data_IF_129323468791
#
_entry.id   IF_129323468791
#
_cell.length_a   1.000
_cell.length_b   1.000
_cell.length_c   1.000
_cell.angle_alpha   90.00
_cell.angle_beta   90.00
_cell.angle_gamma   90.00
#
_symmetry.space_group_name_H-M   'P 1'
#
loop_
_entity.id
_entity.type
_entity.pdbx_description
1 polymer ?
#
# COMPACT_ATOMS: atom_id res chain seq x y z
N UNK A 1 18.72 -1.93 -16.94
CA UNK A 1 18.06 -1.34 -16.08
C UNK A 1 17.07 -1.74 -15.74
N UNK A 2 16.68 -2.70 -14.73
CA UNK A 2 15.49 -2.79 -14.70
C UNK A 2 14.36 -1.68 -13.30
N UNK A 3 13.02 -1.13 -14.17
CA UNK A 3 12.54 0.24 -13.44
C UNK A 3 10.64 -0.75 -12.53
N UNK A 4 10.70 -0.37 -11.66
CA UNK A 4 9.34 -0.69 -10.85
C UNK A 4 8.32 0.16 -12.09
N UNK A 5 7.54 -0.94 -12.61
CA UNK A 5 6.67 -0.49 -13.05
C UNK A 5 5.08 -0.13 -12.58
N UNK A 6 4.63 -0.59 -10.81
CA UNK A 6 3.80 -0.37 -10.85
C UNK A 6 2.93 -2.00 -9.79
N UNK A 7 4.04 -3.41 -11.12
CA UNK A 7 3.49 -4.08 -10.59
C UNK A 7 4.60 -5.68 -10.26
N UNK A 8 5.77 -4.92 -11.12
CA UNK A 8 7.01 -5.98 -10.50
C UNK A 8 7.73 -5.30 -9.23
N UNK A 9 7.59 -6.13 -7.98
CA UNK A 9 8.82 -5.97 -6.97
C UNK A 9 10.03 -6.03 -7.36
N UNK A 10 10.67 -4.88 -7.35
CA UNK A 10 12.02 -4.73 -7.73
C UNK A 10 13.01 -4.37 -6.27
N UNK A 11 14.03 -5.15 -5.70
CA UNK A 11 15.03 -5.07 -4.39
C UNK A 11 15.49 -3.60 -4.42
N UNK A 12 15.21 -2.50 -3.21
CA UNK A 12 15.71 -1.08 -3.45
C UNK A 12 14.75 -0.26 -3.85
N UNK A 13 13.67 -0.28 -5.01
CA UNK A 13 12.98 0.39 -5.36
C UNK A 13 11.01 0.14 -4.99
N UNK A 14 11.15 -0.26 -4.06
CA UNK A 14 9.77 -0.49 -3.69
C UNK A 14 9.34 -0.18 -1.92
N UNK A 15 8.34 0.26 -1.86
CA UNK A 15 8.15 0.36 -0.15
C UNK A 15 8.61 -0.72 0.54
N UNK A 16 9.01 -0.57 1.45
CA UNK A 16 9.22 -1.62 2.76
C UNK A 16 8.39 -2.84 2.89
N UNK A 17 7.24 -2.07 2.92
CA UNK A 17 5.30 -3.07 3.38
C UNK A 17 5.51 -4.06 1.90
N UNK A 18 5.46 -3.15 0.61
CA UNK A 18 5.20 -4.30 -0.25
C UNK A 18 6.41 -5.12 -0.27
N UNK A 19 7.60 -4.99 0.09
CA UNK A 19 9.03 -5.98 0.13
C UNK A 19 8.67 -6.88 0.86
N UNK A 20 8.14 -6.70 2.20
CA UNK A 20 8.01 -7.74 3.44
C UNK A 20 6.88 -8.63 3.10
N UNK A 21 5.59 -7.98 2.28
CA UNK A 21 4.23 -8.77 1.96
C UNK A 21 5.09 -9.81 0.67
N UNK A 22 5.79 -9.78 -0.07
CA UNK A 22 6.46 -10.31 -0.85
C UNK A 22 7.50 -11.59 -0.45
N UNK A 23 8.19 -11.02 0.65
CA UNK A 23 9.30 -12.13 1.11
C UNK A 23 8.64 -12.93 2.43
N UNK A 24 7.49 -12.39 2.48
CA UNK A 24 6.71 -13.32 3.79
C UNK A 24 6.42 -14.59 2.95
N UNK A 25 5.44 -14.28 1.71
CA UNK A 25 5.12 -15.74 0.58
C UNK A 25 6.12 -16.13 0.76
N UNK A 26 7.86 -16.04 0.30
CA UNK A 26 8.68 -16.59 0.01
C UNK A 26 9.19 -17.53 1.05
N UNK A 27 8.96 -17.00 2.18
CA UNK A 27 9.59 -17.21 3.50
C UNK A 27 8.56 -18.12 3.56
N UNK A 28 7.23 -18.10 3.37
CA UNK A 28 6.52 -19.23 3.65
C UNK A 28 6.54 -20.54 2.89
N UNK A 29 6.69 -20.61 1.93
CA UNK A 29 6.69 -21.24 0.58
C UNK A 29 7.98 -22.14 1.03
N UNK A 30 9.28 -21.13 1.43
CA UNK A 30 10.49 -21.54 1.90
C UNK A 30 10.44 -23.03 2.38
N UNK A 31 9.33 -23.26 3.91
CA UNK A 31 9.75 -24.46 4.17
C UNK A 31 9.17 -25.76 3.84
N UNK A 32 8.61 -25.68 2.28
CA UNK A 32 8.22 -26.65 1.74
C UNK A 32 9.27 -27.23 0.35
N UNK A 33 10.09 -26.32 0.10
CA UNK A 33 11.07 -25.83 -0.96
C UNK A 33 12.40 -27.14 -0.65
N UNK A 34 12.27 -27.34 0.82
CA UNK A 34 13.52 -28.30 0.68
C UNK A 34 14.00 -29.46 0.24
N UNK A 35 15.21 -29.35 -0.27
CA UNK A 35 15.28 -30.97 -1.30
C UNK A 35 14.84 -31.10 -2.69
N UNK A 36 13.57 -30.04 -2.84
CA UNK A 36 13.01 -30.06 -3.93
C UNK A 36 13.29 -29.44 -5.28
N UNK A 37 12.66 -30.10 -6.35
CA UNK A 37 12.70 -29.25 -7.52
C UNK A 37 11.85 -28.30 -7.70
N UNK A 38 11.93 -26.99 -7.69
CA UNK A 38 11.12 -25.70 -7.66
C UNK A 38 11.07 -25.27 -8.55
N UNK A 39 9.74 -24.33 -9.44
CA UNK A 39 9.18 -23.91 -10.55
C UNK A 39 8.99 -22.67 -9.84
N UNK A 40 9.35 -21.58 -9.74
CA UNK A 40 8.86 -19.75 -9.58
C UNK A 40 8.32 -19.35 -10.98
N UNK A 41 7.45 -19.96 -10.78
CA UNK A 41 6.30 -19.14 -12.41
C UNK A 41 6.07 -17.68 -11.79
N UNK A 42 6.45 -16.78 -12.68
CA UNK A 42 6.34 -15.04 -12.36
C UNK A 42 7.14 -14.48 -11.88
N UNK A 43 8.37 -15.38 -11.56
CA UNK A 43 9.79 -14.65 -10.91
C UNK A 43 10.30 -13.66 -10.83
N UNK A 44 9.70 -12.88 -11.36
CA UNK A 44 9.82 -10.94 -11.65
C UNK A 44 11.68 -11.00 -11.64
N UNK A 45 11.79 -10.02 -10.77
CA UNK A 45 13.45 -9.89 -10.32
C UNK A 45 14.47 -11.19 -9.58
N UNK A 46 13.73 -12.26 -9.53
CA UNK A 46 14.67 -13.45 -9.27
C UNK A 46 14.70 -13.58 -7.38
N UNK A 47 14.61 -12.78 -7.00
CA UNK A 47 15.26 -12.38 -5.42
C UNK A 47 14.09 -13.84 -4.82
N UNK A 48 13.03 -14.17 -4.69
CA UNK A 48 12.04 -15.29 -4.38
C UNK A 48 12.58 -16.89 -4.69
N UNK A 49 13.08 -16.42 -5.92
CA UNK A 49 13.84 -17.49 -6.46
C UNK A 49 14.94 -18.07 -6.43
N UNK A 50 15.62 -16.58 -5.45
CA UNK A 50 17.19 -17.19 -4.52
C UNK A 50 17.00 -17.04 -3.27
N UNK A 51 15.79 -16.98 -2.67
CA UNK A 51 15.40 -17.71 -1.37
C UNK A 51 14.89 -18.66 -1.48
N UNK A 52 14.11 -18.86 -2.46
CA UNK A 52 13.72 -20.55 -2.22
C UNK A 52 15.45 -21.88 -2.25
N UNK A 53 15.85 -21.11 -3.56
CA UNK A 53 17.36 -22.00 -3.79
C UNK A 53 18.36 -22.06 -2.45
N UNK A 54 18.24 -21.38 -1.12
CA UNK A 54 18.67 -21.60 -0.02
C UNK A 54 18.44 -23.29 0.70
N UNK A 55 17.51 -23.48 0.50
CA UNK A 55 17.29 -25.17 0.60
C UNK A 55 16.44 -26.07 -0.17
N UNK A 56 16.08 -25.74 -1.36
CA UNK A 56 15.92 -26.58 -2.29
C UNK A 56 17.26 -27.02 -3.31
N UNK A 57 16.36 -28.59 -3.65
CA UNK A 57 17.72 -29.20 -4.67
C UNK A 57 18.25 -28.34 -5.76
N UNK A 58 16.99 -28.00 -6.59
CA UNK A 58 17.06 -26.90 -7.39
C UNK A 58 15.84 -26.20 -8.14
N UNK A 59 16.17 -24.61 -8.55
CA UNK A 59 15.39 -23.71 -8.40
C UNK A 59 15.14 -23.12 -10.08
N UNK A 60 14.16 -23.30 -11.03
CA UNK A 60 13.58 -22.65 -11.89
C UNK A 60 12.73 -21.44 -11.91
N UNK A 61 13.69 -20.12 -11.99
CA UNK A 61 12.57 -18.86 -12.48
C UNK A 61 12.26 -18.55 -13.42
N UNK A 62 11.01 -18.59 -14.11
CA UNK A 62 10.63 -18.06 -14.93
C UNK A 62 9.75 -17.36 -15.08
N UNK A 63 9.90 -16.16 -16.52
CA UNK A 63 9.35 -14.39 -15.82
C UNK A 63 9.08 -14.09 -17.81
N UNK A 64 7.65 -13.70 -17.98
CA UNK A 64 7.48 -13.62 -19.07
C UNK A 64 8.85 -11.77 -19.93
N UNK A 65 8.81 -11.29 -18.84
CA UNK A 65 9.74 -9.93 -19.48
C UNK A 65 11.31 -10.49 -19.70
N UNK A 66 11.76 -10.47 -20.12
CA UNK A 66 13.26 -10.54 -20.52
C UNK A 66 14.20 -10.20 -19.80
N UNK A 67 13.90 -8.59 -19.62
CA UNK A 67 14.37 -7.43 -18.97
C UNK A 67 14.39 -7.91 -17.37
N UNK A 68 13.53 -8.95 -16.82
CA UNK A 68 12.93 -9.17 -15.23
C UNK A 68 14.81 -10.32 -15.47
N UNK A 69 14.14 -11.45 -16.47
CA UNK A 69 15.41 -12.53 -16.30
C UNK A 69 16.61 -12.50 -16.44
N UNK A 70 17.43 -11.21 -17.29
CA UNK A 70 18.38 -11.53 -17.40
C UNK A 70 19.16 -9.79 -15.99
N UNK A 71 18.18 -9.66 -15.77
CA UNK A 71 18.66 -9.14 -14.12
C UNK A 71 18.83 -9.93 -13.00
N UNK A 72 17.79 -11.07 -13.39
CA UNK A 72 17.67 -12.07 -12.33
C UNK A 72 19.11 -13.01 -12.11
N UNK A 73 19.20 -13.20 -13.44
CA UNK A 73 20.86 -13.53 -14.05
C UNK A 73 21.65 -13.43 -13.54
N UNK A 74 22.11 -11.79 -13.75
CA UNK A 74 22.96 -11.37 -12.95
C UNK A 74 23.64 -10.66 -12.11
N UNK A 75 22.54 -10.94 -11.16
CA UNK A 75 22.18 -10.91 -9.41
C UNK A 75 22.35 -11.97 -8.88
N UNK A 76 21.87 -13.26 -8.82
CA UNK A 76 21.72 -14.29 -8.40
C UNK A 76 21.98 -15.71 -9.02
N UNK A 77 23.14 -16.59 -8.97
CA UNK A 77 23.79 -17.17 -9.28
C UNK A 77 23.20 -18.69 -8.90
N UNK A 78 22.15 -19.03 -7.72
CA UNK A 78 22.00 -20.43 -7.92
C UNK A 78 20.87 -20.81 -8.39
N UNK A 79 19.70 -19.94 -8.25
CA UNK A 79 18.69 -20.04 -9.26
C UNK A 79 19.17 -20.13 -11.11
N UNK A 80 18.26 -21.18 -12.10
CA UNK A 80 18.72 -20.79 -13.31
C UNK A 80 16.81 -20.02 -13.69
N UNK A 81 17.56 -19.08 -14.07
CA UNK A 81 16.56 -17.96 -14.93
C UNK A 81 16.26 -18.71 -16.16
N UNK A 82 14.76 -18.69 -16.46
CA UNK A 82 14.40 -18.41 -17.82
C UNK A 82 13.33 -17.52 -18.41
N UNK A 83 13.15 -16.85 -19.74
CA UNK A 83 12.23 -16.57 -20.65
C UNK A 83 10.64 -17.26 -20.90
N UNK A 84 10.12 -17.41 -20.33
CA UNK A 84 9.19 -18.10 -21.25
C UNK A 84 7.43 -17.41 -20.66
N UNK A 85 6.59 -18.04 -20.86
CA UNK A 85 5.24 -17.98 -20.42
C UNK A 85 4.51 -18.77 -19.65
N UNK A 86 4.20 -18.23 -18.36
CA UNK A 86 2.95 -19.00 -17.54
C UNK A 86 1.89 -19.96 -17.91
N UNK A 87 1.24 -19.14 -19.11
CA UNK A 87 -0.07 -19.77 -20.04
C UNK A 87 0.28 -21.18 -20.88
N UNK A 88 1.93 -21.18 -20.96
CA UNK A 88 2.17 -22.60 -21.47
C UNK A 88 3.91 -22.82 -21.41
N UNK A 89 3.80 -23.48 -19.89
CA UNK A 89 5.34 -23.85 -19.67
C UNK A 89 6.08 -24.54 -20.17
N UNK A 90 7.36 -24.13 -20.11
CA UNK A 90 7.95 -24.97 -21.40
C UNK A 90 9.04 -25.96 -20.76
N UNK A 91 8.33 -27.01 -19.76
CA UNK A 91 8.57 -28.00 -19.31
C UNK A 91 7.88 -29.28 -19.63
N UNK A 92 8.69 -30.24 -19.31
CA UNK A 92 8.00 -31.99 -19.26
C UNK A 92 6.84 -31.86 -18.23
N UNK A 93 6.34 -32.65 -18.20
CA UNK A 93 5.26 -33.47 -17.67
C UNK A 93 6.09 -33.97 -16.07
N UNK A 94 5.43 -33.72 -15.07
CA UNK A 94 6.65 -34.04 -13.29
C UNK A 94 7.75 -33.82 -13.18
N UNK A 95 8.31 -32.60 -13.72
CA UNK A 95 9.29 -31.64 -13.55
C UNK A 95 9.60 -30.95 -12.51
N UNK A 96 8.49 -31.03 -11.71
CA UNK A 96 9.17 -30.34 -10.46
C UNK A 96 8.14 -31.03 -9.18
N UNK A 97 8.83 -30.59 -8.24
CA UNK A 97 7.99 -31.43 -7.19
C UNK A 97 7.28 -30.33 -6.06
N UNK A 98 7.79 -28.97 -6.47
CA UNK A 98 6.95 -27.72 -5.75
C UNK A 98 6.84 -26.69 -7.04
N UNK A 99 5.85 -25.94 -7.46
CA UNK A 99 5.84 -24.82 -7.90
C UNK A 99 5.24 -23.71 -7.24
N UNK A 100 6.05 -22.44 -7.54
CA UNK A 100 5.08 -21.24 -6.81
C UNK A 100 5.03 -20.20 -7.64
N UNK A 101 3.42 -19.46 -7.45
CA UNK A 101 3.13 -18.61 -8.49
C UNK A 101 2.81 -17.53 -7.53
N UNK A 102 3.41 -16.25 -7.49
CA UNK A 102 2.73 -15.73 -6.32
C UNK A 102 2.58 -14.34 -7.40
N UNK A 103 1.28 -13.40 -7.05
CA UNK A 103 1.10 -12.43 -7.59
C UNK A 103 1.00 -12.62 -9.06
N UNK A 104 0.65 -13.72 -9.84
CA UNK A 104 0.59 -13.73 -11.38
C UNK A 104 -0.86 -14.12 -11.85
N UNK A 105 -1.54 -15.42 -11.20
CA UNK A 105 -2.82 -15.51 -11.95
C UNK A 105 -3.98 -14.69 -12.16
N UNK A 106 -3.74 -13.59 -11.26
CA UNK A 106 -4.69 -12.40 -11.67
C UNK A 106 -4.56 -11.38 -13.12
N UNK A 107 -3.35 -11.72 -13.54
CA UNK A 107 -2.41 -11.00 -14.68
C UNK A 107 -2.76 -12.32 -15.42
N UNK A 108 -3.43 -12.84 -15.56
CA UNK A 108 -3.32 -13.79 -16.78
C UNK A 108 -4.95 -13.88 -17.52
N UNK A 109 -5.30 -13.50 -18.78
CA UNK A 109 -6.37 -14.27 -19.60
C UNK A 109 -7.39 -16.04 -19.15
N UNK A 110 -6.44 -16.63 -19.00
CA UNK A 110 -6.86 -17.75 -19.08
C UNK A 110 -5.96 -18.59 -18.20
N UNK A 111 -6.89 -18.07 -16.93
CA UNK A 111 -6.70 -19.03 -15.52
C UNK A 111 -6.67 -20.12 -15.37
N UNK A 112 -7.12 -20.85 -15.98
CA UNK A 112 -7.44 -22.25 -15.88
C UNK A 112 -6.69 -22.87 -16.45
N UNK A 113 -6.07 -22.36 -17.64
CA UNK A 113 -4.90 -22.69 -18.57
C UNK A 113 -3.56 -23.18 -17.74
N UNK A 114 -2.99 -22.10 -17.10
CA UNK A 114 -2.30 -21.47 -15.95
C UNK A 114 -2.47 -22.82 -14.78
N UNK A 115 -3.32 -22.94 -14.63
CA UNK A 115 -3.35 -24.09 -13.43
C UNK A 115 -3.39 -25.43 -14.17
N UNK A 116 -4.12 -25.62 -14.75
CA UNK A 116 -3.42 -26.98 -15.91
C UNK A 116 -1.83 -26.88 -15.92
N UNK A 117 -1.19 -26.16 -16.69
CA UNK A 117 0.34 -25.90 -16.66
C UNK A 117 0.83 -26.51 -15.52
N UNK A 118 0.09 -25.72 -14.45
CA UNK A 118 0.85 -26.07 -13.28
C UNK A 118 0.91 -27.55 -12.92
N UNK A 119 -0.26 -28.37 -12.72
CA UNK A 119 -0.16 -29.56 -12.83
C UNK A 119 0.00 -30.32 -13.45
N UNK A 120 0.08 -29.74 -14.54
CA UNK A 120 0.67 -31.05 -15.31
C UNK A 120 2.51 -31.06 -15.43
N UNK A 121 2.96 -29.77 -14.94
CA UNK A 121 4.74 -30.11 -14.61
C UNK A 121 4.85 -30.19 -13.64
N UNK A 122 3.82 -30.17 -12.23
CA UNK A 122 4.45 -30.98 -11.13
C UNK A 122 4.46 -32.89 -11.04
N UNK A 123 5.02 -33.22 -10.17
CA UNK A 123 5.14 -34.35 -9.85
C UNK A 123 3.55 -35.10 -9.02
N UNK A 124 3.38 -36.94 -9.22
CA UNK A 124 2.12 -36.62 -9.00
C UNK A 124 1.90 -36.45 -7.84
N UNK A 125 3.00 -36.13 -6.87
CA UNK A 125 2.67 -35.68 -5.29
C UNK A 125 3.34 -34.38 -5.36
N UNK A 126 3.25 -33.96 -6.02
CA UNK A 126 4.05 -32.30 -5.55
C UNK A 126 2.58 -31.55 -5.76
N UNK A 127 3.62 -30.20 -5.17
CA UNK A 127 2.83 -28.96 -4.51
C UNK A 127 2.60 -27.54 -4.98
N UNK A 128 1.78 -26.93 -5.61
CA UNK A 128 1.62 -25.79 -6.20
C UNK A 128 1.50 -24.77 -4.39
N UNK A 129 1.80 -23.98 -4.70
CA UNK A 129 1.74 -23.11 -3.58
C UNK A 129 1.21 -21.46 -4.47
N UNK A 130 0.19 -21.11 -4.20
CA UNK A 130 -0.25 -19.89 -5.54
C UNK A 130 -0.81 -18.94 -4.50
N UNK A 131 -0.58 -17.30 -4.69
CA UNK A 131 -1.09 -16.35 -4.16
C UNK A 131 -2.04 -15.28 -5.32
N UNK A 132 -2.78 -14.65 -4.53
CA UNK A 132 -3.90 -13.47 -5.36
C UNK A 132 -4.06 -12.14 -4.33
N UNK A 133 -4.03 -10.86 -4.61
CA UNK A 133 -4.97 -9.91 -4.04
C UNK A 133 -5.98 -10.43 -3.49
N UNK A 134 -6.96 -9.94 -2.59
CA UNK A 134 -8.17 -10.05 -2.19
C UNK A 134 -8.86 -8.81 -2.80
N UNK A 135 -9.68 -8.91 -4.16
CA UNK A 135 -10.54 -7.51 -4.86
C UNK A 135 -11.48 -7.09 -3.64
N UNK A 136 -12.04 -7.60 -2.58
CA UNK A 136 -13.02 -7.14 -1.48
C UNK A 136 -12.43 -6.11 -0.63
N UNK A 137 -10.74 -6.62 -0.10
CA UNK A 137 -10.07 -5.66 0.68
C UNK A 137 -9.75 -4.60 0.17
N UNK A 138 -9.33 -4.31 -1.44
CA UNK A 138 -8.97 -3.35 -1.88
C UNK A 138 -10.22 -2.90 -3.20
N UNK A 139 -11.27 -3.21 -2.56
CA UNK A 139 -12.16 -2.26 -3.30
C UNK A 139 -12.71 -0.97 -3.31
N UNK A 140 -12.50 -0.60 -1.86
CA UNK A 140 -12.50 0.98 -1.53
C UNK A 140 -11.11 1.75 -1.96
N UNK A 141 -9.80 1.00 -2.27
CA UNK A 141 -8.89 1.98 -2.70
C UNK A 141 -9.11 2.26 -4.12
N UNK A 142 -9.25 1.41 -5.01
CA UNK A 142 -9.90 1.23 -6.12
C UNK A 142 -10.91 1.52 -6.32
N UNK A 143 -11.97 2.41 -5.56
CA UNK A 143 -13.08 3.22 -6.09
C UNK A 143 -12.74 4.54 -6.17
N UNK A 144 -11.40 4.70 -5.44
CA UNK A 144 -11.22 5.98 -5.19
C UNK A 144 -10.08 6.29 -6.88
N UNK A 145 -9.25 5.35 -7.22
CA UNK A 145 -8.16 5.50 -7.99
C UNK A 145 -8.49 4.73 -9.45
N UNK A 146 -9.53 3.58 -9.78
CA UNK A 146 -10.02 3.13 -10.53
C UNK A 146 -9.10 1.62 -10.35
N UNK A 147 -9.80 0.55 -11.40
CA UNK A 147 -9.31 -0.75 -11.53
C UNK A 147 -7.88 -0.59 -11.67
N UNK A 148 -7.39 -1.98 -11.11
CA UNK A 148 -5.56 -2.16 -11.61
C UNK A 148 -5.33 -2.23 -13.12
N UNK A 149 -4.93 -1.71 -14.15
CA UNK A 149 -4.68 -1.57 -15.42
C UNK A 149 -4.05 -3.04 -15.80
N UNK A 150 -3.00 -3.51 -14.81
CA UNK A 150 -2.45 -4.72 -14.98
C UNK A 150 -2.88 -6.04 -14.76
N UNK A 151 -4.18 -6.17 -14.05
CA UNK A 151 -5.06 -7.28 -13.09
C UNK A 151 -6.04 -7.24 -14.73
N UNK A 152 -6.49 -8.80 -15.04
CA UNK A 152 -7.22 -9.23 -15.92
C UNK A 152 -8.49 -9.66 -15.41
N UNK A 153 -8.22 -10.33 -13.96
CA UNK A 153 -9.26 -10.77 -13.04
C UNK A 153 -8.75 -10.49 -11.67
N UNK A 154 -9.68 -9.90 -10.63
CA UNK A 154 -9.39 -10.14 -9.18
C UNK A 154 -10.08 -10.98 -8.56
N UNK A 155 -9.78 -11.97 -7.76
CA UNK A 155 -10.80 -13.39 -6.88
C UNK A 155 -11.23 -12.87 -5.80
N UNK A 156 -12.12 -13.25 -5.42
CA UNK A 156 -13.02 -13.08 -4.50
C UNK A 156 -12.43 -14.85 -3.50
N UNK A 157 -12.20 -15.29 -2.47
CA UNK A 157 -12.01 -15.91 -1.57
C UNK A 157 -12.55 -17.28 -1.86
N UNK A 158 -14.07 -17.24 -1.84
CA UNK A 158 -15.04 -18.54 -2.66
C UNK A 158 -14.70 -18.49 -4.17
N UNK A 159 -14.48 -17.74 -5.14
CA UNK A 159 -14.45 -18.48 -6.75
C UNK A 159 -12.75 -18.83 -6.61
N UNK A 160 -11.59 -18.10 -5.99
CA UNK A 160 -10.13 -18.45 -5.89
C UNK A 160 -10.16 -20.11 -5.53
N UNK A 161 -10.71 -20.37 -4.54
CA UNK A 161 -10.52 -21.44 -4.10
C UNK A 161 -11.83 -22.76 -5.43
N UNK A 162 -12.64 -22.41 -5.72
CA UNK A 162 -13.22 -22.65 -7.03
C UNK A 162 -12.66 -23.21 -8.15
N UNK A 163 -11.95 -21.70 -8.52
CA UNK A 163 -10.85 -21.98 -9.48
C UNK A 163 -9.91 -23.36 -9.37
N UNK A 164 -9.58 -23.38 -8.17
CA UNK A 164 -7.89 -24.24 -7.64
C UNK A 164 -9.11 -26.16 -8.02
N UNK A 165 -9.50 -26.14 -7.01
CA UNK A 165 -10.54 -26.92 -6.65
C UNK A 165 -11.16 -27.52 -8.29
N UNK A 166 -11.50 -26.92 -9.40
CA UNK A 166 -11.63 -27.73 -10.67
C UNK A 166 -10.01 -27.88 -11.09
N UNK A 167 -8.86 -27.86 -10.70
CA UNK A 167 -7.41 -28.68 -10.93
C UNK A 167 -7.05 -29.50 -10.10
N UNK A 168 -7.35 -29.15 -8.86
CA UNK A 168 -6.50 -29.83 -7.81
C UNK A 168 -7.49 -30.40 -6.85
N UNK A 169 -6.74 -32.02 -6.55
CA UNK A 169 -8.34 -32.82 -5.67
C UNK A 169 -8.23 -32.39 -4.55
N UNK A 170 -6.79 -31.67 -3.53
CA UNK A 170 -6.80 -31.40 -2.24
C UNK A 170 -6.40 -29.87 -2.35
N UNK A 171 -7.13 -29.40 -2.01
CA UNK A 171 -6.79 -27.40 -1.84
C UNK A 171 -6.99 -26.97 -0.81
N UNK A 172 -6.15 -26.04 0.01
CA UNK A 172 -6.25 -25.13 1.45
C UNK A 172 -6.19 -23.91 1.73
N UNK A 173 -6.82 -23.06 1.29
CA UNK A 173 -6.70 -22.11 1.11
C UNK A 173 -6.58 -21.07 2.43
N UNK A 174 -5.26 -20.22 2.38
CA UNK A 174 -4.74 -19.27 3.45
C UNK A 174 -4.87 -18.00 3.59
N UNK A 175 -5.03 -17.42 4.47
CA UNK A 175 -5.35 -16.03 4.56
C UNK A 175 -4.02 -15.06 5.00
N UNK A 176 -3.60 -14.10 4.14
CA UNK A 176 -2.38 -13.63 4.48
C UNK A 176 -2.70 -12.37 4.73
N UNK A 177 -2.40 -11.79 5.95
CA UNK A 177 -3.00 -10.73 6.79
C UNK A 177 -1.34 -9.76 7.03
N UNK A 178 -1.41 -8.59 7.06
CA UNK A 178 -0.34 -7.97 7.83
C UNK A 178 -1.01 -7.51 9.28
N UNK A 179 -0.40 -8.22 10.37
CA UNK A 179 -0.70 -7.67 11.93
C UNK A 179 -0.01 -7.00 12.76
N UNK A 180 -0.22 -6.91 13.71
CA UNK A 180 0.55 -5.76 14.55
C UNK A 180 0.83 -6.68 15.62
N UNK A 181 2.07 -7.24 16.06
CA UNK A 181 2.38 -8.12 17.33
C UNK A 181 3.63 -7.65 18.33
N UNK A 182 3.66 -8.02 19.36
CA UNK A 182 4.75 -8.10 20.43
C UNK A 182 5.35 -8.65 20.06
N UNK A 183 6.88 -8.52 19.92
CA UNK A 183 7.82 -9.74 20.02
C UNK A 183 8.79 -9.31 21.42
N UNK A 184 9.02 -10.59 22.28
CA UNK A 184 9.70 -10.64 23.09
C UNK A 184 11.10 -11.43 22.91
N UNK A 185 12.32 -10.97 22.27
CA UNK A 185 13.39 -11.59 23.04
C UNK A 185 14.55 -11.06 22.87
N UNK A 186 15.47 -11.79 23.13
CA UNK A 186 16.88 -11.68 23.78
C UNK A 186 17.87 -10.54 22.66
N UNK A 187 18.33 -9.44 23.66
CA UNK A 187 19.46 -8.66 22.63
C UNK A 187 20.39 -9.31 21.34
N UNK A 188 20.63 -10.41 21.54
CA UNK A 188 21.23 -12.16 20.63
C UNK A 188 20.09 -12.02 19.51
N UNK A 189 19.12 -11.63 19.24
CA UNK A 189 18.45 -11.70 18.06
C UNK A 189 17.02 -12.67 18.39
N UNK A 190 16.37 -12.51 17.68
CA UNK A 190 15.25 -13.83 17.40
C UNK A 190 16.02 -15.17 16.78
N UNK A 191 15.93 -15.59 17.52
CA UNK A 191 15.50 -17.55 17.31
C UNK A 191 14.68 -18.84 17.25
N UNK A 192 13.54 -18.18 17.11
CA UNK A 192 12.20 -18.78 17.34
C UNK A 192 11.51 -18.41 18.79
N UNK A 193 10.45 -19.28 18.63
CA UNK A 193 9.25 -18.65 19.44
C UNK A 193 8.21 -19.10 19.60
N UNK A 194 7.27 -19.03 20.57
CA UNK A 194 6.13 -19.47 20.24
C UNK A 194 4.96 -18.33 20.17
N UNK A 195 4.02 -18.50 19.33
CA UNK A 195 3.21 -17.72 18.70
C UNK A 195 1.30 -17.76 19.58
N UNK A 196 1.59 -16.95 20.30
CA UNK A 196 0.37 -16.67 20.93
C UNK A 196 -0.59 -15.64 20.20
N UNK A 197 -1.91 -16.25 19.74
CA UNK A 197 -2.73 -15.49 19.37
C UNK A 197 -4.32 -15.46 19.98
N UNK A 198 -4.90 -14.51 20.14
CA UNK A 198 -6.06 -14.81 20.85
C UNK A 198 -7.08 -15.39 19.70
N UNK A 199 -7.99 -16.26 20.50
CA UNK A 199 -9.17 -17.18 19.44
C UNK A 199 -9.87 -15.76 18.89
N UNK A 200 -10.23 -15.89 17.93
CA UNK A 200 -11.37 -15.19 16.97
C UNK A 200 -11.17 -15.80 15.72
N UNK A 201 -12.66 -15.69 14.66
CA UNK A 201 -12.67 -15.97 13.87
C UNK A 201 -12.53 -15.01 12.56
N UNK A 202 -11.68 -15.55 11.76
CA UNK A 202 -10.78 -14.54 10.87
C UNK A 202 -11.84 -14.67 9.61
N UNK A 203 -12.34 -13.52 9.06
CA UNK A 203 -13.41 -12.97 7.64
C UNK A 203 -12.28 -13.20 6.33
N UNK A 204 -12.84 -14.15 5.21
CA UNK A 204 -11.98 -14.20 4.51
C UNK A 204 -11.84 -13.12 3.50
N UNK A 205 -13.01 -11.81 3.40
CA UNK A 205 -13.29 -10.71 3.29
C UNK A 205 -12.17 -9.82 3.62
N UNK A 206 -12.12 -9.65 4.89
CA UNK A 206 -11.09 -8.87 5.34
C UNK A 206 -9.45 -9.15 4.93
N UNK A 207 -9.04 -10.22 4.67
CA UNK A 207 -8.06 -10.91 4.44
C UNK A 207 -6.78 -10.02 3.32
N UNK A 208 -6.16 -9.45 3.09
CA UNK A 208 -5.09 -8.98 2.34
C UNK A 208 -5.26 -9.93 0.73
N UNK A 209 -4.53 -10.82 1.17
CA UNK A 209 -4.34 -11.80 -0.08
C UNK A 209 -4.38 -13.29 0.07
N UNK A 210 -4.97 -13.92 -0.38
CA UNK A 210 -4.78 -15.11 -0.81
C UNK A 210 -3.87 -16.28 -0.99
N UNK A 211 -3.82 -17.24 -0.19
CA UNK A 211 -2.48 -18.03 -0.37
C UNK A 211 -2.95 -19.58 -0.68
N UNK A 212 -2.75 -20.22 -1.48
CA UNK A 212 -3.52 -21.62 -1.78
C UNK A 212 -2.05 -22.48 -1.37
N UNK A 213 -2.03 -23.67 -0.86
CA UNK A 213 -1.34 -25.07 -1.36
C UNK A 213 -2.64 -26.61 -1.95
N UNK A 214 -2.33 -26.48 -3.31
CA UNK A 214 -2.73 -27.17 -4.11
C UNK A 214 -2.18 -28.42 -4.52
N UNK A 215 -2.64 -29.56 -4.49
CA UNK A 215 -1.98 -30.66 -4.73
C UNK A 215 -3.22 -31.87 -5.01
N UNK A 216 -2.41 -33.15 -5.95
CA UNK A 216 -3.56 -34.17 -6.21
C UNK A 216 -3.20 -35.64 -5.11
N UNK A 217 -1.82 -35.02 -4.17
CA UNK A 217 -1.84 -36.18 -3.12
C UNK A 217 -2.42 -35.48 -2.00
N UNK A 218 -2.44 -35.99 -0.66
CA UNK A 218 -2.70 -35.42 0.45
C UNK A 218 -2.06 -34.01 0.74
N UNK A 219 -2.56 -33.20 1.24
CA UNK A 219 -1.45 -31.93 1.83
C UNK A 219 -0.73 -32.39 2.81
N UNK A 220 0.30 -31.64 2.79
CA UNK A 220 0.94 -31.50 4.40
C UNK A 220 0.28 -30.60 5.15
N UNK A 221 0.60 -30.84 6.66
CA UNK A 221 0.19 -30.14 7.61
C UNK A 221 0.05 -28.73 7.19
N UNK A 222 -0.41 -27.51 7.28
CA UNK A 222 -0.23 -26.34 7.23
C UNK A 222 -0.16 -25.75 8.81
N UNK A 223 0.94 -25.49 9.19
CA UNK A 223 0.95 -24.60 10.42
C UNK A 223 1.14 -22.89 9.92
N UNK A 224 0.50 -22.42 10.85
CA UNK A 224 0.61 -21.08 10.88
C UNK A 224 1.84 -19.97 10.76
N UNK A 225 2.37 -18.97 10.04
CA UNK A 225 3.75 -18.47 10.27
C UNK A 225 2.99 -16.91 10.37
N UNK A 226 3.92 -16.74 11.37
CA UNK A 226 4.61 -15.45 11.82
C UNK A 226 6.34 -14.74 10.93
N UNK A 227 5.75 -14.08 10.19
CA UNK A 227 7.28 -13.39 9.43
C UNK A 227 7.51 -12.08 10.19
N UNK A 228 8.27 -11.79 10.55
CA UNK A 228 8.95 -10.72 11.52
C UNK A 228 9.74 -10.11 10.53
N UNK A 229 9.63 -8.97 9.55
CA UNK A 229 10.78 -8.50 9.39
C UNK A 229 11.90 -7.80 10.07
N UNK A 230 12.82 -7.91 9.75
CA UNK A 230 14.13 -7.14 10.66
C UNK A 230 14.00 -5.56 10.11
N UNK A 231 13.29 -4.51 9.14
CA UNK A 231 13.47 -4.03 8.88
C UNK A 231 12.44 -3.19 8.48
N UNK A 232 11.88 -1.91 9.00
CA UNK A 232 10.72 -1.47 9.20
C UNK A 232 9.74 -1.35 10.85
N UNK A 233 10.28 -0.34 11.20
CA UNK A 233 8.45 -0.15 12.08
C UNK A 233 7.90 0.63 11.58
N UNK A 234 6.93 0.09 10.21
CA UNK A 234 6.58 1.25 9.80
C UNK A 234 5.17 2.08 10.57
N UNK A 235 4.72 1.49 10.95
CA UNK A 235 3.71 2.44 12.23
C UNK A 235 4.36 3.57 12.53
N UNK A 236 5.64 3.67 13.38
CA UNK A 236 6.13 4.27 13.65
C UNK A 236 6.73 5.10 12.46
N UNK A 237 6.97 5.05 10.99
CA UNK A 237 7.57 5.88 10.23
C UNK A 237 5.94 6.95 9.45
N UNK A 238 5.09 5.99 9.63
CA UNK A 238 3.62 6.38 9.54
C UNK A 238 3.47 7.95 10.53
N UNK A 239 3.72 7.09 11.81
CA UNK A 239 3.66 7.99 12.90
C UNK A 239 4.24 9.04 12.61
N UNK A 240 5.69 9.64 12.38
CA UNK A 240 6.64 10.55 12.44
C UNK A 240 5.93 11.17 11.00
N UNK A 241 5.55 10.41 9.70
CA UNK A 241 4.86 10.86 8.77
C UNK A 241 3.50 11.83 8.91
N UNK A 242 3.18 11.36 9.59
CA UNK A 242 1.81 12.25 10.24
C UNK A 242 2.41 13.47 11.56
N UNK A 243 3.40 13.10 12.04
CA UNK A 243 3.77 14.42 12.76
C UNK A 243 4.00 15.40 12.22
N UNK A 244 4.68 14.85 11.02
CA UNK A 244 5.53 16.23 10.14
C UNK A 244 4.07 16.64 8.89
N UNK A 245 3.48 15.92 9.11
CA UNK A 245 2.05 16.46 8.20
C UNK A 245 1.05 17.25 8.90
N UNK A 246 1.19 17.34 10.18
CA UNK A 246 0.49 18.25 11.40
C UNK A 246 1.59 19.26 11.50
N UNK A 247 2.53 19.33 11.92
CA UNK A 247 3.70 20.37 11.95
C UNK A 247 3.44 21.34 11.06
N UNK A 248 3.40 20.92 9.79
CA UNK A 248 3.51 21.58 8.31
C UNK A 248 2.03 22.20 8.13
N UNK A 249 0.75 21.50 8.61
CA UNK A 249 -0.62 22.56 8.58
C UNK A 249 -0.49 23.39 9.55
N UNK A 250 0.27 23.47 10.63
CA UNK A 250 0.16 23.91 11.83
C UNK A 250 0.92 25.66 11.72
N UNK A 251 2.06 25.20 10.71
CA UNK A 251 2.49 26.32 9.79
C UNK A 251 2.33 26.99 8.75
N UNK A 252 1.52 26.58 8.36
CA UNK A 252 0.55 26.69 7.23
C UNK A 252 -0.20 27.77 7.56
N UNK A 253 -1.40 26.75 8.73
CA UNK A 253 -2.04 28.12 9.43
C UNK A 253 -1.94 29.50 10.58
N UNK A 254 -0.84 28.85 10.93
CA UNK A 254 0.08 30.36 11.28
C UNK A 254 0.03 31.75 10.09
N UNK A 255 0.72 31.02 9.26
CA UNK A 255 1.24 31.78 7.88
C UNK A 255 -0.38 32.10 7.45
N UNK A 256 -1.23 31.88 7.68
CA UNK A 256 -2.93 31.89 6.85
C UNK A 256 -3.36 33.04 7.86
N UNK A 257 -3.23 33.02 9.35
CA UNK A 257 -3.54 34.15 10.59
C UNK A 257 -2.71 35.38 9.93
N UNK A 258 -1.64 34.93 9.91
CA UNK A 258 -0.38 36.27 9.72
C UNK A 258 -1.42 37.27 8.05
N UNK A 259 -1.45 36.20 6.92
CA UNK A 259 -2.10 37.24 5.85
C UNK A 259 -3.10 37.43 6.19
N UNK A 260 -4.14 36.93 6.88
CA UNK A 260 -5.53 37.01 7.25
C UNK A 260 -5.46 38.86 8.13
N UNK A 261 -4.68 38.88 9.13
CA UNK A 261 -4.33 40.26 10.01
C UNK A 261 -3.91 41.13 9.08
N UNK A 262 -3.16 40.56 8.06
CA UNK A 262 -2.45 41.64 7.23
C UNK A 262 -3.38 41.82 6.10
N UNK A 263 -4.47 41.74 5.82
CA UNK A 263 -5.27 42.08 5.19
C UNK A 263 -6.60 43.17 6.16
N UNK A 264 -6.43 42.23 7.46
CA UNK A 264 -7.57 43.29 8.25
C UNK A 264 -7.47 44.28 8.65
N UNK A 265 -5.44 44.62 9.11
CA UNK A 265 -5.75 45.62 9.19
C UNK A 265 -5.20 46.80 7.83
N UNK A 266 -5.24 46.22 6.92
CA UNK A 266 -5.40 46.79 5.35
C UNK A 266 -6.44 47.72 5.14
N UNK A 267 -7.52 46.72 5.58
CA UNK A 267 -9.08 47.27 5.07
C UNK A 267 -9.32 48.02 5.97
N UNK A 268 -8.70 48.49 7.34
CA UNK A 268 -8.47 49.34 8.54
C UNK A 268 -8.18 50.50 8.37
N UNK A 269 -7.07 50.95 7.44
CA UNK A 269 -6.56 51.50 7.11
C UNK A 269 -7.19 52.20 5.66
N UNK A 270 -7.68 50.88 4.69
CA UNK A 270 -8.35 51.74 3.68
C UNK A 270 -9.46 52.68 4.13
N UNK A 271 -10.31 51.98 5.21
CA UNK A 271 -11.80 52.71 6.28
C UNK A 271 -11.23 53.69 6.91
N UNK A 272 -9.92 53.87 7.36
CA UNK A 272 -9.58 55.15 8.45
C UNK A 272 -9.35 56.38 7.08
N UNK A 273 -8.67 56.30 6.02
CA UNK A 273 -8.37 57.14 4.64
C UNK A 273 -9.41 57.35 3.79
N UNK A 274 -10.64 56.65 3.94
CA UNK A 274 -12.07 56.49 3.24
C UNK A 274 -12.40 58.10 4.37
N UNK A 275 -12.81 57.52 5.44
CA UNK A 275 -13.07 58.82 6.91
C UNK A 275 -12.56 59.87 6.62
N UNK A 276 -11.11 60.14 6.83
CA UNK A 276 -10.80 61.40 6.91
C UNK A 276 -10.76 61.43 5.02
N UNK A 277 -10.94 61.13 4.21
CA UNK A 277 -11.04 61.38 2.78
C UNK A 277 -12.77 62.64 2.80
N UNK A 278 -13.64 62.04 3.71
CA UNK A 278 -15.17 62.22 3.80
C UNK A 278 -14.68 63.59 4.51
N UNK A 279 -14.26 63.56 5.72
CA UNK A 279 -13.94 64.70 6.34
C UNK A 279 -13.51 65.91 5.92
N UNK A 280 -12.12 65.76 4.81
CA UNK A 280 -11.95 66.18 4.33
C UNK A 280 -12.38 67.09 3.06
N UNK A 281 -13.43 66.80 2.54
CA UNK A 281 -14.02 67.09 1.35
C UNK A 281 -15.85 68.00 2.59
N UNK A 282 -15.76 67.51 3.32
CA UNK A 282 -17.01 68.24 4.10
C UNK A 282 -16.13 70.17 4.47
N UNK A 283 -15.12 69.90 4.63
CA UNK A 283 -13.89 71.31 5.04
C UNK A 283 -13.56 71.89 4.12
N UNK A 284 -13.71 71.43 3.46
CA UNK A 284 -12.79 71.90 1.71
C UNK A 284 -14.28 72.11 0.45
N UNK A 285 -14.78 72.59 1.08
CA UNK A 285 -16.20 72.77 0.24
C UNK A 285 -16.41 73.50 -1.22
N UNK A 286 -15.67 74.38 -1.55
CA UNK A 286 -15.59 75.44 -2.44
C UNK A 286 -14.15 74.43 -3.54
N UNK A 287 -13.83 73.55 -3.19
CA UNK A 287 -12.95 72.77 -4.70
C UNK A 287 -13.13 71.37 -4.43
N UNK A 288 -14.76 71.05 -4.48
CA UNK A 288 -14.97 69.64 -4.52
C UNK A 288 -14.85 69.03 -5.55
N UNK A 289 -15.07 70.08 -6.75
CA UNK A 289 -14.71 69.19 -8.30
C UNK A 289 -13.49 68.67 -8.54
N UNK A 290 -13.10 69.64 -8.19
CA UNK A 290 -11.53 68.66 -8.63
C UNK A 290 -11.05 67.88 -7.74
N UNK A 291 -11.36 67.77 -6.23
CA UNK A 291 -10.90 66.93 -5.34
C UNK A 291 -11.69 65.47 -5.62
N UNK A 292 -12.93 65.77 -5.79
CA UNK A 292 -13.70 64.94 -6.10
C UNK A 292 -13.20 63.14 -7.70
N UNK A 293 -12.60 64.44 -8.27
CA UNK A 293 -12.20 63.27 -9.25
C UNK A 293 -11.23 62.70 -8.60
N UNK A 294 -10.22 63.49 -8.28
CA UNK A 294 -8.97 62.79 -7.73
C UNK A 294 -9.08 61.83 -6.39
N UNK A 295 -10.36 62.16 -5.52
CA UNK A 295 -10.56 61.30 -4.67
C UNK A 295 -11.44 59.79 -5.51
N UNK A 296 -12.02 59.97 -6.51
CA UNK A 296 -12.95 58.93 -7.10
C UNK A 296 -12.25 57.90 -7.65
N UNK A 297 -10.46 58.64 -8.29
CA UNK A 297 -9.61 57.54 -8.99
C UNK A 297 -8.38 57.02 -7.27
N UNK A 298 -8.44 57.54 -6.28
CA UNK A 298 -7.76 57.11 -5.41
C UNK A 298 -8.75 55.69 -4.43
N UNK A 299 -10.00 56.11 -4.53
CA UNK A 299 -10.97 54.83 -3.88
C UNK A 299 -10.66 53.29 -5.07
N UNK A 300 -10.90 53.96 -6.48
CA UNK A 300 -10.85 52.63 -7.06
C UNK A 300 -9.87 52.29 -6.82
N UNK A 301 -8.22 52.68 -6.96
CA UNK A 301 -6.88 52.33 -6.89
C UNK A 301 -6.73 51.02 -4.85
N UNK A 302 -7.37 51.62 -4.37
CA UNK A 302 -7.94 50.89 -2.80
C UNK A 302 -9.00 50.11 -3.35
N UNK A 303 -10.04 49.65 -3.99
CA UNK A 303 -10.79 48.62 -4.17
C UNK A 303 -9.91 47.72 -4.96
N UNK A 304 -9.28 48.29 -6.15
CA UNK A 304 -8.51 47.11 -7.03
C UNK A 304 -7.60 46.25 -6.30
N UNK A 305 -6.88 46.92 -5.31
CA UNK A 305 -5.86 46.39 -4.22
C UNK A 305 -6.62 45.36 -3.48
N UNK A 306 -8.08 45.87 -2.89
CA UNK A 306 -8.69 45.05 -1.87
C UNK A 306 -8.63 43.84 -2.76
N UNK A 307 -9.54 43.85 -4.28
CA UNK A 307 -10.01 43.05 -4.82
C UNK A 307 -9.35 42.06 -5.26
N UNK A 308 -7.63 42.01 -5.60
CA UNK A 308 -6.37 41.63 -5.73
C UNK A 308 -6.20 40.83 -4.42
N UNK A 309 -6.11 41.49 -2.92
CA UNK A 309 -5.99 40.81 -1.78
C UNK A 309 -6.77 39.86 -1.37
N UNK A 310 -8.30 39.64 -1.72
CA UNK A 310 -9.26 38.89 -1.60
C UNK A 310 -9.12 37.39 -2.38
N UNK A 311 -8.73 38.06 -3.58
CA UNK A 311 -8.63 36.81 -4.65
C UNK A 311 -6.98 36.43 -4.19
N UNK A 312 -6.24 36.63 -3.61
CA UNK A 312 -4.88 35.80 -3.34
C UNK A 312 -5.63 35.28 -2.04
N UNK A 313 -6.37 35.63 -0.98
CA UNK A 313 -6.73 35.11 0.18
C UNK A 313 -7.49 33.71 -0.32
N UNK A 314 -8.66 34.09 -0.75
CA UNK A 314 -9.94 32.76 -1.76
C UNK A 314 -8.56 31.75 -1.93
N UNK A 315 -7.44 31.80 -2.76
CA UNK A 315 -6.53 30.94 -3.39
C UNK A 315 -5.38 30.55 -2.04
N UNK A 316 -5.50 30.98 -0.90
CA UNK A 316 -5.24 30.11 -0.03
C UNK A 316 -5.93 29.96 0.97
N UNK A 317 -7.20 30.16 0.93
CA UNK A 317 -8.11 29.30 1.26
C UNK A 317 -8.76 27.79 0.88
N UNK A 318 -8.69 27.92 0.06
CA UNK A 318 -8.78 26.87 -1.28
C UNK A 318 -7.79 25.74 -1.54
N UNK A 319 -6.44 25.93 -0.96
CA UNK A 319 -5.24 25.18 -0.85
C UNK A 319 -5.20 24.63 0.84
N UNK A 320 -5.78 25.61 1.38
CA UNK A 320 -5.96 25.10 3.17
C UNK A 320 -7.24 23.75 3.28
N UNK A 321 -8.26 23.92 2.50
CA UNK A 321 -9.18 22.85 2.19
C UNK A 321 -8.45 21.98 2.01
N UNK A 322 -7.71 21.91 0.71
CA UNK A 322 -7.25 20.70 -0.20
C UNK A 322 -6.31 20.15 0.88
N UNK A 323 -5.53 20.41 1.82
CA UNK A 323 -4.65 19.66 2.46
C UNK A 323 -5.67 19.15 4.31
N UNK A 324 -6.22 19.61 4.14
CA UNK A 324 -7.48 18.88 4.94
C UNK A 324 -8.12 18.04 4.67
N UNK A 325 -8.55 18.04 3.26
CA UNK A 325 -8.65 16.89 2.67
C UNK A 325 -7.86 15.68 2.86
N UNK A 326 -6.77 16.05 2.46
CA UNK A 326 -5.95 15.01 2.69
C UNK A 326 -5.47 14.43 4.00
N UNK A 327 -5.20 14.84 4.70
CA UNK A 327 -5.19 14.95 6.36
C UNK A 327 -6.18 13.80 6.80
N UNK A 328 -7.69 13.92 6.60
CA UNK A 328 -8.56 13.53 6.66
C UNK A 328 -8.70 12.28 6.06
N UNK A 329 -7.99 11.97 4.72
CA UNK A 329 -7.97 10.97 3.73
C UNK A 329 -6.57 9.77 4.68
N UNK A 330 -5.62 10.45 5.52
CA UNK A 330 -4.85 9.67 5.85
C UNK A 330 -4.99 9.22 6.76
N UNK A 331 -6.16 10.01 7.61
CA UNK A 331 -6.83 9.87 9.00
C UNK A 331 -7.04 8.33 8.88
N UNK A 332 -8.38 8.37 7.67
CA UNK A 332 -9.03 7.57 7.44
C UNK A 332 -8.12 6.00 7.36
N UNK A 333 -7.49 6.08 6.23
CA UNK A 333 -6.63 5.12 6.05
C UNK A 333 -5.88 4.20 7.14
N UNK A 334 -5.47 4.80 8.14
CA UNK A 334 -4.94 4.89 9.44
C UNK A 334 -6.24 4.20 10.44
N UNK A 335 -7.37 4.74 10.58
CA UNK A 335 -8.55 4.17 11.01
C UNK A 335 -8.87 2.39 10.40
N UNK A 336 -8.98 2.74 8.52
CA UNK A 336 -8.53 1.21 8.33
C UNK A 336 -8.06 0.17 8.62
N UNK A 337 -6.75 0.63 8.91
CA UNK A 337 -5.50 -0.14 9.83
C UNK A 337 -5.95 -0.56 11.18
N UNK A 338 -6.56 0.04 12.07
CA UNK A 338 -6.91 0.31 13.57
C UNK A 338 -7.71 -0.74 13.43
N UNK A 339 -9.06 -0.83 12.38
CA UNK A 339 -10.24 -1.24 12.66
C UNK A 339 -9.94 -2.81 11.50
N UNK A 340 -8.79 -2.95 11.42
CA UNK A 340 -8.46 -4.61 10.91
C UNK A 340 -8.34 -5.64 12.26
N UNK A 341 -8.88 -6.44 11.41
CA UNK A 341 -9.11 -7.81 12.88
C UNK A 341 -7.77 -8.18 13.36
N UNK A 342 -6.89 -7.59 13.20
CA UNK A 342 -5.63 -8.07 13.25
C UNK A 342 -5.17 -6.86 14.44
N UNK A 343 -5.21 -5.58 14.08
CA UNK A 343 -4.92 -4.88 15.08
C UNK A 343 -5.66 -4.79 15.80
N UNK A 344 -7.03 -4.96 16.43
CA UNK A 344 -8.24 -5.16 17.22
C UNK A 344 -7.74 -6.43 18.02
N UNK A 345 -7.49 -7.43 17.32
CA UNK A 345 -7.21 -8.96 17.89
C UNK A 345 -5.91 -8.05 19.30
N UNK A 346 -4.48 -7.47 18.04
CA UNK A 346 -3.52 -7.25 19.04
C UNK A 346 -3.92 -6.38 20.24
N UNK A 347 -4.73 -5.43 20.47
CA UNK A 347 -5.20 -4.32 21.09
C UNK A 347 -5.71 -5.32 22.22
N UNK A 348 -6.35 -6.57 21.67
CA UNK A 348 -7.22 -7.50 23.34
C UNK A 348 -6.92 -8.05 23.83
N UNK A 349 -4.84 -8.03 23.43
CA UNK A 349 -4.27 -8.66 23.99
C UNK A 349 -3.14 -7.95 24.90
N UNK A 350 -3.34 -6.76 24.88
CA UNK A 350 -2.42 -5.97 25.40
C UNK A 350 -1.37 -6.14 24.69
N UNK A 351 -1.12 -5.77 22.93
CA UNK A 351 -0.10 -6.18 22.24
C UNK A 351 -0.03 -4.70 21.70
N UNK A 352 0.54 -3.69 21.37
CA UNK A 352 0.52 -2.84 20.53
C UNK A 352 0.81 -0.99 21.07
N UNK A 353 1.29 -0.27 20.12
CA UNK A 353 1.43 0.79 20.79
C UNK A 353 -0.33 1.48 20.88
N UNK A 354 -0.36 2.55 22.03
CA UNK A 354 -1.56 3.12 22.16
C UNK A 354 -1.86 4.08 20.28
N UNK A 355 -3.29 3.59 20.47
CA UNK A 355 -3.93 4.21 19.18
C UNK A 355 -4.69 5.22 19.17
N UNK A 356 -4.88 6.57 18.98
CA UNK A 356 -5.70 7.38 18.79
C UNK A 356 -6.99 6.42 18.54
N UNK A 357 -7.83 7.15 20.20
CA UNK A 357 -9.54 6.49 19.64
C UNK A 357 -9.72 5.62 20.41
N UNK A 358 -8.82 4.18 20.41
CA UNK A 358 -9.34 3.29 20.82
C UNK A 358 -9.29 2.83 22.79
N UNK A 359 -8.33 3.69 23.28
CA UNK A 359 -8.08 4.16 24.69
C UNK A 359 -9.37 4.51 25.58
N UNK A 360 -10.70 4.64 24.77
CA UNK A 360 -11.75 5.28 25.37
C UNK A 360 -12.93 4.28 26.09
N UNK A 361 -12.51 4.24 27.42
CA UNK A 361 -14.08 2.98 28.02
C UNK A 361 -15.21 3.51 27.80
N UNK A 362 -16.19 2.84 26.79
CA UNK A 362 -17.59 2.92 26.71
C UNK A 362 -17.67 3.48 28.32
N UNK A 363 -18.18 4.61 28.92
CA UNK A 363 -19.35 5.07 29.78
C UNK A 363 -20.83 4.72 29.27
#
# INVERSE_FOLDING_TARGET
MIEFTGERVVPGQVEPDLWNEHLARYAFAARYASGRRVLDAGCGAGYGSAELARTAASVTGLDLSRDAVEWARGHYAAPTFLNGSCAALPFRAGAFDLVVAFEVIEHLHQQSSFLAECRRVLAPDGLLIVSTPNTLYYAEARAAAGPNPFHEHEFEAAEFEAALRAQFANVSVLLQNRTECFAFYPPSGWHGGETLAEPGADRAEEANFFVALCSNAPLPAVEPLVYVPRVANLLRERERHIEKLRDELAQKDQWLAEVTGERDHALELARQNERWAQQLQADLGARIVELQDQFAAEQQRAQESLDALEAENRKKTEWALQLAAEVDNLTGQIAMVIASRWVRAGHKIGVGPPLPGLDKPAQ
#
